data_IF_547713641873
#
_entry.id   IF_547713641873
#
_cell.length_a   1.000
_cell.length_b   1.000
_cell.length_c   1.000
_cell.angle_alpha   90.00
_cell.angle_beta   90.00
_cell.angle_gamma   90.00
#
_symmetry.space_group_name_H-M   'P 1'
#
loop_
_entity.id
_entity.type
_entity.pdbx_description
1 polymer ?
#
# COMPACT_ATOMS: atom_id res chain seq x y z
N UNK A 1 45.08 36.18 -45.37
CA UNK A 1 44.73 34.73 -44.69
C UNK A 1 44.65 34.53 -43.14
N UNK A 2 45.30 35.23 -42.21
CA UNK A 2 45.67 35.05 -41.02
C UNK A 2 44.08 35.92 -40.66
N UNK A 3 43.64 37.12 -41.08
CA UNK A 3 42.57 37.57 -40.65
C UNK A 3 41.01 36.74 -40.53
N UNK A 4 41.31 35.92 -41.69
CA UNK A 4 40.32 35.35 -41.84
C UNK A 4 39.56 34.18 -41.06
N UNK A 5 41.17 33.64 -40.97
CA UNK A 5 41.42 32.53 -39.63
C UNK A 5 40.67 32.76 -38.76
N UNK A 6 41.40 33.96 -37.94
CA UNK A 6 40.68 34.77 -37.13
C UNK A 6 39.50 34.91 -36.56
N UNK A 7 38.48 35.22 -37.89
CA UNK A 7 37.26 35.37 -37.74
C UNK A 7 36.49 34.11 -37.92
N UNK A 8 36.97 33.11 -38.05
CA UNK A 8 36.38 32.16 -38.02
C UNK A 8 36.49 30.98 -36.75
N UNK A 9 37.77 31.71 -36.10
CA UNK A 9 37.55 30.83 -34.30
C UNK A 9 36.96 31.61 -33.36
N UNK A 10 36.91 33.17 -33.61
CA UNK A 10 35.98 34.06 -32.93
C UNK A 10 34.10 33.86 -32.93
N UNK A 11 34.04 33.37 -34.60
CA UNK A 11 32.70 32.99 -35.07
C UNK A 11 32.77 31.54 -34.02
N UNK A 12 33.55 30.45 -34.15
CA UNK A 12 33.33 29.00 -33.60
C UNK A 12 32.94 29.06 -32.16
N UNK A 13 33.87 30.09 -31.36
CA UNK A 13 33.78 29.89 -30.18
C UNK A 13 32.70 30.80 -29.82
N UNK A 14 31.99 31.86 -29.94
CA UNK A 14 30.92 32.17 -30.09
C UNK A 14 29.62 31.77 -29.93
N UNK A 15 29.56 30.50 -30.53
CA UNK A 15 28.59 29.92 -31.39
C UNK A 15 28.37 28.77 -30.38
N UNK A 16 29.78 27.86 -29.62
CA UNK A 16 29.74 27.04 -28.92
C UNK A 16 29.44 27.89 -27.43
N UNK A 17 29.76 29.15 -26.77
CA UNK A 17 29.25 29.55 -25.92
C UNK A 17 27.70 30.28 -25.90
N UNK A 18 27.15 30.12 -27.08
CA UNK A 18 25.66 30.36 -27.42
C UNK A 18 25.26 28.81 -27.03
N UNK A 19 26.10 27.80 -27.31
CA UNK A 19 25.22 26.77 -27.40
C UNK A 19 25.29 25.91 -26.08
N UNK A 20 26.03 26.32 -25.31
CA UNK A 20 26.09 26.10 -23.71
C UNK A 20 25.72 27.25 -22.56
N UNK A 21 24.89 28.29 -22.72
CA UNK A 21 24.32 29.08 -22.29
C UNK A 21 22.14 28.79 -22.77
N UNK A 22 22.08 27.55 -22.27
CA UNK A 22 21.18 27.08 -22.69
C UNK A 22 20.06 26.77 -21.17
N UNK A 23 19.59 27.86 -20.41
CA UNK A 23 18.82 27.68 -19.94
C UNK A 23 17.12 27.02 -20.81
N UNK A 24 17.24 26.31 -21.36
CA UNK A 24 16.14 25.70 -22.03
C UNK A 24 14.96 25.93 -21.32
N UNK A 25 14.11 26.50 -21.33
CA UNK A 25 12.52 26.87 -20.98
C UNK A 25 11.51 25.08 -21.10
N UNK A 26 12.29 24.95 -21.68
CA UNK A 26 11.82 23.38 -21.92
C UNK A 26 12.09 21.71 -21.18
N UNK A 27 13.17 22.19 -20.14
CA UNK A 27 13.31 21.45 -19.03
C UNK A 27 12.18 21.26 -18.06
N UNK A 28 11.08 21.95 -17.95
CA UNK A 28 10.09 21.58 -17.35
C UNK A 28 8.89 20.37 -17.94
N UNK A 29 9.09 19.44 -17.16
CA UNK A 29 7.78 18.30 -17.80
C UNK A 29 7.22 18.14 -19.02
N UNK A 30 8.25 17.74 -20.49
CA UNK A 30 7.48 17.40 -21.16
C UNK A 30 8.27 18.21 -22.76
N UNK A 31 9.30 18.61 -22.57
CA UNK A 31 10.36 18.90 -23.68
C UNK A 31 11.05 18.18 -24.47
N UNK A 32 10.68 17.63 -25.71
CA UNK A 32 11.77 16.93 -25.97
C UNK A 32 13.34 17.07 -26.61
N UNK A 33 14.01 17.83 -25.56
CA UNK A 33 15.31 17.87 -25.33
C UNK A 33 16.07 16.53 -25.10
N UNK A 34 17.29 16.42 -25.60
CA UNK A 34 18.66 15.41 -24.85
C UNK A 34 18.64 14.97 -23.43
N UNK A 35 17.99 15.97 -22.41
CA UNK A 35 18.16 16.29 -21.18
C UNK A 35 16.66 15.27 -20.89
N UNK A 36 15.72 15.76 -21.79
CA UNK A 36 14.34 14.98 -21.26
C UNK A 36 14.00 13.26 -20.93
N UNK A 37 15.14 12.92 -21.63
CA UNK A 37 15.33 11.70 -22.08
C UNK A 37 16.41 10.74 -21.22
N UNK A 38 17.21 11.29 -20.72
CA UNK A 38 18.47 10.59 -19.51
C UNK A 38 18.00 11.15 -18.10
N UNK A 39 16.84 12.44 -17.72
CA UNK A 39 16.49 12.69 -16.51
C UNK A 39 15.90 11.40 -15.86
N UNK A 40 15.89 10.61 -14.80
CA UNK A 40 15.56 9.45 -14.54
C UNK A 40 14.12 9.88 -14.32
N UNK A 41 13.19 9.39 -14.68
CA UNK A 41 11.70 9.85 -14.54
C UNK A 41 11.24 9.61 -13.31
N UNK A 42 10.77 10.76 -12.06
CA UNK A 42 10.18 10.54 -11.00
C UNK A 42 9.28 9.26 -10.84
N UNK A 43 9.66 8.62 -10.62
CA UNK A 43 8.41 7.47 -9.93
C UNK A 43 7.47 8.04 -9.22
N UNK A 44 6.33 7.58 -9.24
CA UNK A 44 5.05 8.19 -9.10
C UNK A 44 4.89 7.71 -8.03
N UNK A 45 4.31 8.51 -6.51
CA UNK A 45 4.35 8.29 -5.02
C UNK A 45 3.56 6.84 -5.18
N UNK A 46 2.56 5.95 -6.02
CA UNK A 46 1.42 5.47 -5.67
C UNK A 46 2.29 4.18 -6.53
N UNK A 47 3.07 4.26 -6.92
CA UNK A 47 3.82 3.14 -7.60
C UNK A 47 4.69 2.05 -6.14
N UNK A 48 5.15 2.81 -5.33
CA UNK A 48 5.89 2.62 -4.19
C UNK A 48 5.55 2.13 -3.15
N UNK A 49 3.94 2.46 -3.17
CA UNK A 49 2.79 2.75 -2.42
C UNK A 49 2.28 0.66 -2.77
N UNK A 50 2.20 0.38 -3.63
CA UNK A 50 1.67 -1.24 -4.45
C UNK A 50 2.96 -1.61 -4.32
N UNK A 51 4.05 -1.44 -4.05
CA UNK A 51 5.36 -2.55 -3.91
C UNK A 51 5.15 -3.02 -2.25
N UNK A 52 5.38 -1.69 -1.68
CA UNK A 52 5.31 -1.81 0.16
C UNK A 52 4.31 -2.75 0.45
N UNK A 53 3.27 -2.46 -0.03
CA UNK A 53 1.94 -3.58 0.27
C UNK A 53 2.09 -5.25 -0.19
N UNK A 54 2.94 -5.46 -1.27
CA UNK A 54 3.24 -6.27 -1.98
C UNK A 54 4.55 -7.43 -0.98
N UNK A 55 5.73 -6.53 -0.58
CA UNK A 55 6.79 -6.82 -0.17
C UNK A 55 6.11 -6.85 1.46
N UNK A 56 6.05 -5.72 2.28
CA UNK A 56 6.34 -5.49 3.51
C UNK A 56 5.18 -6.18 4.29
N UNK A 57 4.04 -6.05 4.07
CA UNK A 57 2.89 -6.45 4.58
C UNK A 57 1.90 -7.61 4.18
N UNK A 58 2.79 -8.23 3.80
CA UNK A 58 2.32 -10.10 3.22
C UNK A 58 1.50 -11.21 4.27
N UNK A 59 1.35 -10.94 5.53
CA UNK A 59 0.37 -11.32 6.58
C UNK A 59 -0.78 -10.84 6.44
N UNK A 60 -1.11 -9.20 5.97
CA UNK A 60 -2.78 -8.97 5.72
C UNK A 60 -3.45 -9.98 5.49
N UNK A 61 -3.27 -10.63 4.29
CA UNK A 61 -3.72 -11.50 3.14
C UNK A 61 -3.86 -12.76 3.84
N UNK A 62 -3.15 -13.42 5.04
CA UNK A 62 -2.98 -14.66 5.04
C UNK A 62 -3.78 -15.18 6.49
N UNK A 63 -4.36 -15.98 6.43
CA UNK A 63 -5.26 -16.22 7.71
C UNK A 63 -4.03 -17.25 8.33
N UNK A 64 -3.87 -16.91 9.77
CA UNK A 64 -3.12 -17.18 10.88
C UNK A 64 -3.77 -18.61 11.57
N UNK A 65 -3.03 -19.69 11.38
CA UNK A 65 -2.79 -20.89 12.07
C UNK A 65 -2.81 -21.07 13.56
N UNK A 66 -3.88 -21.13 14.45
CA UNK A 66 -3.92 -21.03 15.70
C UNK A 66 -3.89 -22.83 16.17
N UNK A 67 -3.52 -22.75 17.43
CA UNK A 67 -3.54 -23.96 18.04
C UNK A 67 -5.09 -24.34 18.52
N UNK A 68 -4.92 -25.88 18.28
CA UNK A 68 -6.13 -26.15 18.78
C UNK A 68 -7.32 -25.46 19.87
N UNK A 69 -8.48 -25.89 19.61
CA UNK A 69 -9.06 -25.88 20.69
C UNK A 69 -9.30 -26.93 21.57
N UNK A 70 -8.99 -26.40 22.73
CA UNK A 70 -9.12 -27.54 23.64
C UNK A 70 -10.62 -28.26 23.38
N UNK A 71 -10.65 -29.46 24.28
CA UNK A 71 -12.11 -29.81 24.88
C UNK A 71 -12.31 -29.50 26.51
N UNK A 72 -13.29 -28.72 27.00
CA UNK A 72 -13.73 -28.40 28.15
C UNK A 72 -13.53 -26.97 28.63
N UNK A 73 -13.22 -26.12 27.35
CA UNK A 73 -12.60 -24.79 27.54
C UNK A 73 -13.70 -24.46 26.60
N UNK A 74 -14.16 -23.09 26.90
CA UNK A 74 -14.89 -22.04 25.92
C UNK A 74 -14.08 -21.62 25.07
N UNK A 75 -15.04 -21.60 23.65
CA UNK A 75 -14.33 -21.41 22.51
C UNK A 75 -13.59 -19.80 22.37
N UNK A 76 -12.51 -20.08 22.20
CA UNK A 76 -11.22 -18.34 21.74
C UNK A 76 -12.52 -17.63 21.16
N UNK A 77 -12.28 -16.20 22.01
CA UNK A 77 -12.89 -15.51 21.24
C UNK A 77 -12.04 -14.66 20.48
N UNK A 78 -12.47 -13.76 19.13
CA UNK A 78 -11.20 -13.56 18.60
C UNK A 78 -11.33 -11.71 19.04
N UNK A 79 -10.55 -11.55 20.04
CA UNK A 79 -9.88 -10.37 20.59
C UNK A 79 -8.91 -9.52 19.70
N UNK A 80 -8.64 -10.06 18.36
CA UNK A 80 -7.65 -8.83 17.52
C UNK A 80 -8.19 -8.40 16.70
N UNK A 81 -8.26 -6.53 17.39
CA UNK A 81 -9.01 -5.94 16.11
C UNK A 81 -8.29 -5.79 14.83
N UNK A 82 -8.79 -5.78 13.48
CA UNK A 82 -8.08 -4.83 12.79
C UNK A 82 -6.89 -4.18 13.10
N UNK A 83 -5.65 -4.11 12.79
CA UNK A 83 -4.55 -2.88 12.97
C UNK A 83 -4.92 -1.76 12.12
N UNK A 84 -4.61 -0.44 12.62
CA UNK A 84 -5.04 0.60 11.84
C UNK A 84 -4.03 0.91 10.36
N UNK A 85 -3.00 0.32 10.49
CA UNK A 85 -2.10 -0.08 9.10
C UNK A 85 -3.00 -0.77 8.55
N UNK A 86 -3.64 -1.95 8.74
CA UNK A 86 -4.00 -2.85 8.17
C UNK A 86 -5.58 -2.10 7.38
N UNK A 87 -6.26 -1.68 8.14
CA UNK A 87 -7.34 -0.46 7.85
C UNK A 87 -6.83 0.39 7.15
N UNK A 88 -6.22 1.01 6.88
CA UNK A 88 -5.67 2.11 6.11
C UNK A 88 -5.41 1.34 4.65
N UNK A 89 -4.53 0.39 4.47
CA UNK A 89 -4.05 -0.51 3.51
C UNK A 89 -5.87 -1.03 2.69
N UNK A 90 -6.34 -1.18 3.43
CA UNK A 90 -7.49 -2.12 2.91
C UNK A 90 -8.62 -0.80 2.33
N UNK A 91 -8.47 0.24 3.11
CA UNK A 91 -9.24 1.77 2.42
C UNK A 91 -8.90 1.67 0.97
N UNK A 92 -9.73 2.34 0.16
CA UNK A 92 -9.66 2.15 -1.09
C UNK A 92 -8.78 3.19 -1.49
N UNK A 93 -7.63 3.06 -2.29
CA UNK A 93 -6.31 3.59 -2.67
C UNK A 93 -7.25 5.12 -2.78
N UNK A 94 -6.12 6.17 -2.77
CA UNK A 94 -6.26 7.54 -3.45
C UNK A 94 -5.71 7.51 -4.42
N UNK A 95 -6.62 8.74 -5.32
CA UNK A 95 -5.78 8.81 -6.85
C UNK A 95 -5.17 9.90 -6.58
N UNK A 96 -4.32 9.85 -6.10
CA UNK A 96 -2.71 10.76 -6.12
C UNK A 96 -2.70 10.82 -7.76
N UNK A 97 -3.37 12.40 -8.15
CA UNK A 97 -2.97 12.96 -9.59
C UNK A 97 -1.88 13.20 -9.48
N UNK A 98 -1.09 13.81 -10.73
CA UNK A 98 -0.12 14.48 -10.71
C UNK A 98 0.40 15.23 -9.78
N UNK A 99 1.66 15.61 -9.11
CA UNK A 99 2.26 16.19 -8.31
C UNK A 99 2.07 17.90 -8.91
N UNK A 100 1.37 18.59 -7.88
CA UNK A 100 1.24 20.06 -7.67
C UNK A 100 0.26 20.29 -9.27
N UNK A 101 -0.45 19.49 -9.67
CA UNK A 101 -1.65 19.23 -10.56
C UNK A 101 -3.10 19.25 -10.45
N UNK A 102 -3.37 18.30 -9.32
CA UNK A 102 -4.34 17.67 -8.44
C UNK A 102 -3.61 16.57 -7.73
N UNK A 103 -3.95 17.11 -6.46
CA UNK A 103 -3.62 15.71 -5.33
C UNK A 103 -5.00 15.75 -4.57
N UNK A 104 -4.98 14.65 -3.97
CA UNK A 104 -6.00 13.98 -2.84
C UNK A 104 -5.21 13.61 -1.67
N UNK A 105 -5.53 14.31 -0.63
CA UNK A 105 -4.87 14.31 0.82
C UNK A 105 -6.60 13.61 1.61
N UNK A 106 -6.24 12.23 2.37
CA UNK A 106 -6.57 12.36 3.69
C UNK A 106 -6.02 12.49 4.56
N UNK A 107 -6.57 12.91 5.84
CA UNK A 107 -5.92 13.61 6.83
C UNK A 107 -6.61 13.05 8.63
N UNK A 108 -6.16 12.81 8.79
CA UNK A 108 -6.99 12.87 10.79
C UNK A 108 -7.79 11.91 10.82
N UNK A 109 -7.07 10.68 10.95
CA UNK A 109 -8.02 9.44 10.77
C UNK A 109 -8.30 9.09 11.85
N UNK A 110 -9.78 9.16 12.82
CA UNK A 110 -10.45 8.20 13.43
C UNK A 110 -10.52 6.79 13.48
N UNK A 111 -10.12 5.87 13.77
CA UNK A 111 -10.41 4.47 13.44
C UNK A 111 -11.52 3.68 14.52
N UNK A 112 -12.49 3.52 14.55
CA UNK A 112 -13.57 2.54 15.49
C UNK A 112 -14.11 1.32 15.18
N UNK A 113 -12.95 0.01 15.33
CA UNK A 113 -13.18 -1.09 15.00
C UNK A 113 -14.39 -1.23 16.19
N UNK A 114 -15.48 -2.16 15.46
CA UNK A 114 -16.44 -2.96 16.17
C UNK A 114 -16.31 -4.19 15.58
N UNK A 115 -16.77 -5.27 16.61
CA UNK A 115 -16.92 -6.68 16.01
C UNK A 115 -18.20 -6.88 15.84
N UNK A 116 -18.63 -7.74 14.85
CA UNK A 116 -19.62 -7.96 14.03
C UNK A 116 -20.17 -9.86 14.69
N UNK A 117 -19.39 -10.22 13.87
CA UNK A 117 -19.80 -11.70 13.84
C UNK A 117 -18.58 -12.52 14.54
N UNK A 118 -18.75 -13.48 15.44
CA UNK A 118 -17.78 -14.14 15.89
C UNK A 118 -18.25 -15.57 16.05
N UNK A 119 -17.79 -16.39 15.23
CA UNK A 119 -18.27 -17.80 15.27
C UNK A 119 -17.07 -18.91 14.53
N UNK A 120 -17.68 -20.17 15.16
CA UNK A 120 -16.47 -21.08 14.43
C UNK A 120 -17.34 -22.32 14.11
N UNK A 121 -16.71 -22.94 12.87
CA UNK A 121 -17.56 -23.55 12.19
C UNK A 121 -16.73 -25.11 12.45
N UNK A 122 -17.65 -25.87 11.87
CA UNK A 122 -17.27 -27.48 11.85
C UNK A 122 -16.65 -27.89 11.85
N UNK A 123 -15.62 -28.69 12.35
CA UNK A 123 -14.21 -28.90 11.76
C UNK A 123 -14.16 -29.53 10.21
N UNK A 124 -13.68 -28.86 9.30
CA UNK A 124 -13.60 -29.29 7.96
C UNK A 124 -11.86 -29.44 7.42
N UNK A 125 -12.16 -30.24 6.45
CA UNK A 125 -10.66 -30.90 5.75
C UNK A 125 -10.41 -29.51 4.80
N UNK A 126 -8.92 -28.86 4.82
CA UNK A 126 -8.27 -28.00 4.35
C UNK A 126 -6.83 -28.85 3.43
N UNK A 127 -7.00 -28.67 2.46
CA UNK A 127 -5.66 -29.57 1.39
C UNK A 127 -4.45 -28.99 2.13
N UNK A 128 -4.24 -28.09 2.34
CA UNK A 128 -2.55 -27.27 3.18
C UNK A 128 -2.41 -27.67 4.32
N UNK A 129 -3.14 -27.52 5.34
CA UNK A 129 -3.67 -27.68 6.58
C UNK A 129 -3.65 -29.16 7.36
N UNK A 130 -4.54 -30.06 6.85
CA UNK A 130 -5.34 -30.74 7.10
C UNK A 130 -6.95 -30.33 8.00
N UNK A 131 -6.99 -30.93 9.02
CA UNK A 131 -8.73 -31.27 9.29
C UNK A 131 -8.65 -30.23 10.40
N UNK A 132 -9.41 -28.89 10.49
CA UNK A 132 -8.90 -27.77 10.92
C UNK A 132 -10.82 -26.82 11.13
N UNK A 133 -10.87 -25.93 11.83
CA UNK A 133 -11.82 -25.43 12.48
C UNK A 133 -11.70 -24.23 11.70
N UNK A 134 -12.78 -23.72 11.17
CA UNK A 134 -12.45 -21.83 10.96
C UNK A 134 -13.31 -21.00 12.05
N UNK A 135 -12.45 -20.04 12.13
CA UNK A 135 -13.15 -18.63 13.35
C UNK A 135 -13.37 -18.05 12.42
N UNK A 136 -14.35 -17.82 11.79
CA UNK A 136 -15.14 -16.43 11.23
C UNK A 136 -15.38 -14.96 12.06
N UNK A 137 -14.10 -14.21 12.09
CA UNK A 137 -14.14 -12.91 12.95
C UNK A 137 -14.47 -11.86 12.02
N UNK A 138 -15.73 -11.17 11.78
CA UNK A 138 -16.01 -9.85 11.14
C UNK A 138 -15.90 -8.29 11.99
N UNK A 139 -15.06 -7.88 11.46
CA UNK A 139 -15.23 -6.86 11.87
C UNK A 139 -15.89 -5.69 10.85
N UNK A 140 -16.10 -4.44 11.22
CA UNK A 140 -16.84 -3.21 10.92
C UNK A 140 -16.01 -2.36 11.17
N UNK A 141 -15.38 -2.18 10.49
CA UNK A 141 -14.77 -0.48 10.93
C UNK A 141 -15.15 0.96 10.04
N UNK A 142 -15.17 2.05 11.42
CA UNK A 142 -15.62 2.91 10.73
C UNK A 142 -15.09 4.31 11.12
N UNK A 143 -14.66 4.64 9.85
CA UNK A 143 -13.20 5.56 9.45
C UNK A 143 -13.42 7.25 9.38
N UNK A 144 -13.50 7.79 10.57
CA UNK A 144 -13.67 9.30 10.24
C UNK A 144 -12.54 10.12 9.84
N UNK A 145 -12.57 10.48 8.49
CA UNK A 145 -11.41 11.65 8.05
C UNK A 145 -11.84 12.63 7.34
N UNK A 146 -10.79 13.54 7.11
CA UNK A 146 -11.03 14.93 6.31
C UNK A 146 -10.00 14.57 5.12
N UNK A 147 -10.82 14.66 3.65
CA UNK A 147 -10.32 14.12 3.03
C UNK A 147 -10.09 16.05 1.73
N UNK A 148 -8.92 16.35 1.59
CA UNK A 148 -8.53 17.47 1.00
C UNK A 148 -8.09 17.16 -0.60
N UNK A 149 -8.84 18.01 -1.68
CA UNK A 149 -8.49 18.17 -2.62
C UNK A 149 -8.04 19.38 -3.09
N UNK A 150 -6.39 19.25 -3.57
CA UNK A 150 -5.67 20.37 -3.80
C UNK A 150 -6.12 19.93 -5.35
N UNK A 151 -5.78 21.12 -6.13
CA UNK A 151 -5.67 22.10 -7.13
C UNK A 151 -4.50 22.88 -7.55
N UNK A 152 -3.50 22.40 -8.03
CA UNK A 152 -2.46 23.67 -7.99
C UNK A 152 -2.22 24.19 -9.49
N UNK A 153 -3.12 23.48 -10.57
CA UNK A 153 -3.01 23.98 -11.95
C UNK A 153 -4.31 23.43 -13.04
N UNK A 154 -4.94 23.99 -13.69
CA UNK A 154 -4.66 25.72 -14.42
C UNK A 154 -5.02 26.51 -13.22
N UNK A 155 -6.00 26.14 -12.33
CA UNK A 155 -6.37 27.10 -11.18
C UNK A 155 -6.30 26.84 -9.84
N UNK A 156 -5.53 27.69 -9.09
CA UNK A 156 -5.71 27.03 -7.81
C UNK A 156 -7.24 26.87 -6.79
N UNK A 157 -6.85 25.58 -6.37
CA UNK A 157 -8.44 25.39 -5.29
C UNK A 157 -8.26 24.19 -4.48
N UNK A 158 -8.74 24.35 -3.29
CA UNK A 158 -8.59 23.49 -2.37
C UNK A 158 -10.10 23.41 -1.92
N UNK A 159 -10.27 21.93 -1.52
CA UNK A 159 -11.18 21.95 -1.05
C UNK A 159 -11.39 20.48 0.19
N UNK A 160 -11.63 20.76 1.61
CA UNK A 160 -12.09 19.92 2.64
C UNK A 160 -13.28 19.46 3.35
N UNK A 161 -13.13 18.54 3.01
CA UNK A 161 -14.41 17.62 3.37
C UNK A 161 -14.34 16.46 4.16
N UNK A 162 -15.61 16.63 5.27
CA UNK A 162 -15.17 15.32 6.20
C UNK A 162 -15.93 14.32 5.73
N UNK A 163 -15.51 13.13 5.89
CA UNK A 163 -15.91 12.02 5.06
C UNK A 163 -16.13 11.04 6.25
N UNK A 164 -17.19 9.52 6.06
CA UNK A 164 -17.10 8.78 7.08
C UNK A 164 -16.83 7.73 6.11
N UNK A 165 -16.14 6.44 6.10
CA UNK A 165 -16.11 5.42 5.43
C UNK A 165 -16.43 4.21 6.52
N UNK A 166 -17.59 3.42 5.79
CA UNK A 166 -17.52 2.10 6.81
C UNK A 166 -17.36 0.95 5.96
N UNK A 167 -16.06 -0.08 6.66
CA UNK A 167 -15.67 -1.25 5.61
C UNK A 167 -15.55 -2.32 6.75
N UNK A 168 -16.11 -3.33 6.02
CA UNK A 168 -16.03 -4.61 6.67
C UNK A 168 -14.85 -5.52 6.53
N UNK A 169 -13.97 -5.86 7.75
CA UNK A 169 -12.48 -6.83 7.50
C UNK A 169 -12.89 -8.19 7.92
N UNK A 170 -12.54 -9.01 7.30
CA UNK A 170 -12.47 -10.80 8.15
C UNK A 170 -11.50 -11.03 8.29
N UNK A 171 -11.29 -10.79 9.65
CA UNK A 171 -10.07 -11.66 10.40
C UNK A 171 -10.22 -12.74 10.59
N UNK A 172 -10.14 -13.56 9.72
CA UNK A 172 -10.91 -15.03 9.69
C UNK A 172 -8.73 -16.11 10.23
N UNK A 173 -9.43 -16.72 11.67
CA UNK A 173 -8.62 -17.69 11.70
C UNK A 173 -8.63 -19.40 11.89
N UNK A 174 -7.50 -19.76 11.72
CA UNK A 174 -8.31 -21.50 11.04
C UNK A 174 -7.30 -22.15 12.68
N UNK A 175 -7.88 -22.68 13.31
CA UNK A 175 -7.67 -23.72 14.54
C UNK A 175 -7.29 -25.02 13.90
N UNK A 176 -6.31 -25.91 14.15
CA UNK A 176 -6.42 -26.95 13.67
C UNK A 176 -7.21 -27.79 14.64
N UNK A 177 -7.62 -29.23 14.19
CA UNK A 177 -8.63 -29.57 15.24
C UNK A 177 -7.71 -30.95 15.96
N UNK A 178 -8.14 -31.35 16.86
CA UNK A 178 -7.22 -32.53 17.42
C UNK A 178 -7.48 -33.65 17.65
N UNK A 179 -8.64 -34.11 17.35
CA UNK A 179 -8.94 -35.61 17.06
C UNK A 179 -8.58 -36.33 16.47
N UNK A 180 -7.64 -35.74 15.67
CA UNK A 180 -6.29 -36.84 15.35
C UNK A 180 -4.63 -36.89 16.30
N UNK A 181 -4.67 -37.37 16.72
CA UNK A 181 -3.06 -37.38 17.22
C UNK A 181 -2.29 -36.22 17.61
N UNK A 182 -2.75 -35.77 18.77
CA UNK A 182 -2.37 -34.77 18.98
C UNK A 182 -0.61 -34.14 19.51
N UNK A 183 -0.04 -35.42 19.04
CA UNK A 183 1.69 -35.46 19.08
C UNK A 183 2.03 -35.09 17.35
N UNK A 184 1.21 -35.78 16.57
CA UNK A 184 1.78 -35.03 15.14
C UNK A 184 1.59 -34.46 14.45
N UNK A 185 0.58 -33.43 15.47
CA UNK A 185 0.02 -32.10 14.64
C UNK A 185 0.73 -30.97 15.68
N UNK A 186 1.70 -31.13 16.87
CA UNK A 186 2.94 -30.41 16.96
C UNK A 186 3.92 -30.53 16.31
N UNK A 187 4.23 -31.75 16.03
CA UNK A 187 5.50 -31.54 15.09
C UNK A 187 4.93 -30.26 13.90
N UNK A 188 3.94 -31.03 13.10
CA UNK A 188 3.79 -30.21 11.85
C UNK A 188 3.72 -28.73 11.81
N UNK A 189 2.71 -28.62 13.47
CA UNK A 189 2.88 -26.95 13.48
C UNK A 189 4.12 -26.53 13.40
N UNK A 190 5.14 -26.93 14.14
CA UNK A 190 6.38 -26.16 14.14
C UNK A 190 7.25 -26.06 12.82
N UNK A 191 6.61 -26.89 12.23
CA UNK A 191 7.42 -27.40 11.12
C UNK A 191 7.24 -26.21 9.66
N UNK A 192 5.38 -26.40 10.17
CA UNK A 192 4.78 -24.86 9.01
C UNK A 192 4.98 -23.44 9.71
N UNK A 193 5.72 -23.47 11.05
CA UNK A 193 5.69 -21.95 11.48
C UNK A 193 6.65 -21.34 11.61
N UNK A 194 8.09 -21.93 11.41
CA UNK A 194 9.07 -21.30 10.97
C UNK A 194 9.79 -20.61 12.30
N UNK A 195 9.91 -21.78 12.98
CA UNK A 195 10.61 -21.25 13.84
C UNK A 195 11.18 -22.42 14.84
#
# INVERSE_FOLDING_TARGET
>A
MRTMRTWVWTAGIVLALAGMTGCYPYAGFGGGGFSGFFAPIPVQPWVTERMEEKYCYKNDHRTPIMPPIRDGFPPPLCEDPPSEGEVLRAMPHVTRGVPYVYEEFRDQFTIIPERIKDVIDPPRFYPLIGPAQLHHCHWKVTIYYYETVEVGYPFPFECKKQRVEVMYIDKDHLHLYANADQKKLQTFTRELSGY
#
